data_IF_620085454101
#
_entry.id   IF_620085454101
#
_cell.length_a   1.000
_cell.length_b   1.000
_cell.length_c   1.000
_cell.angle_alpha   90.00
_cell.angle_beta   90.00
_cell.angle_gamma   90.00
#
_symmetry.space_group_name_H-M   'P 1'
#
loop_
_entity.id
_entity.type
_entity.pdbx_description
1 polymer ?
#
# COMPACT_ATOMS: atom_id res chain seq x y z
N UNK A 1 12.45 -45.74 25.78
CA UNK A 1 12.69 -45.20 24.93
C UNK A 1 12.62 -43.77 25.25
N UNK A 2 13.38 -42.98 25.28
CA UNK A 2 13.24 -41.80 25.78
C UNK A 2 12.72 -40.45 25.40
N UNK A 3 11.49 -39.92 25.68
CA UNK A 3 11.06 -38.55 24.58
C UNK A 3 11.80 -37.87 24.59
N UNK A 4 12.70 -37.31 23.50
CA UNK A 4 13.33 -36.34 23.13
C UNK A 4 12.50 -35.44 22.67
N UNK A 5 12.40 -34.55 23.92
CA UNK A 5 11.31 -33.41 23.67
C UNK A 5 12.21 -32.68 22.66
N UNK A 6 12.09 -32.37 21.35
CA UNK A 6 12.85 -31.83 20.54
C UNK A 6 12.92 -30.04 21.41
N UNK A 7 13.91 -29.16 21.61
CA UNK A 7 14.34 -27.95 22.18
C UNK A 7 14.63 -27.16 21.09
N UNK A 8 13.15 -26.81 20.11
CA UNK A 8 13.41 -25.63 18.96
C UNK A 8 14.45 -24.46 19.82
N UNK A 9 15.82 -24.55 19.57
CA UNK A 9 16.53 -23.66 19.88
C UNK A 9 16.70 -22.36 18.84
N UNK A 10 16.53 -21.24 18.64
CA UNK A 10 16.02 -20.09 17.40
C UNK A 10 18.60 -20.38 17.72
N UNK A 11 18.82 -19.84 15.80
CA UNK A 11 20.11 -20.01 15.63
C UNK A 11 20.72 -18.84 16.74
N UNK A 12 20.21 -17.96 17.03
CA UNK A 12 20.70 -17.21 18.19
C UNK A 12 21.10 -17.61 19.27
N UNK A 13 20.28 -18.53 19.41
CA UNK A 13 20.55 -19.28 20.82
C UNK A 13 21.52 -20.24 20.41
N UNK A 14 21.69 -21.45 19.66
CA UNK A 14 22.68 -21.36 19.14
C UNK A 14 23.57 -21.34 19.03
N UNK A 15 23.88 -19.66 18.43
CA UNK A 15 25.31 -18.87 18.25
C UNK A 15 26.13 -18.34 19.89
N UNK A 16 24.71 -17.94 21.03
CA UNK A 16 25.24 -17.92 21.86
C UNK A 16 25.98 -19.13 22.75
N UNK A 17 25.58 -20.42 22.55
CA UNK A 17 25.86 -21.16 22.97
C UNK A 17 27.20 -21.36 22.70
N UNK A 18 27.73 -21.66 21.46
CA UNK A 18 28.90 -21.74 20.84
C UNK A 18 29.91 -20.66 21.14
N UNK A 19 29.23 -19.37 21.56
CA UNK A 19 29.89 -18.51 22.15
C UNK A 19 30.66 -18.33 23.30
N UNK A 20 29.45 -19.25 24.38
CA UNK A 20 29.68 -19.82 25.70
C UNK A 20 30.77 -20.51 25.94
N UNK A 21 30.70 -21.65 24.94
CA UNK A 21 32.03 -22.30 24.78
C UNK A 21 33.29 -22.14 23.86
N UNK A 22 33.18 -20.71 23.77
CA UNK A 22 34.94 -20.11 23.56
C UNK A 22 35.23 -20.54 22.31
N UNK A 23 33.98 -20.84 21.21
CA UNK A 23 34.27 -20.77 19.81
C UNK A 23 34.58 -19.47 19.54
N UNK A 24 35.36 -19.08 18.28
CA UNK A 24 35.85 -18.01 17.74
C UNK A 24 34.62 -17.49 17.17
N UNK A 25 34.21 -16.01 16.77
CA UNK A 25 33.53 -15.85 15.75
C UNK A 25 33.84 -16.52 14.40
N UNK A 26 34.47 -16.43 13.95
CA UNK A 26 35.20 -16.87 12.47
C UNK A 26 34.48 -18.38 12.06
N UNK A 27 34.90 -19.61 13.57
CA UNK A 27 34.35 -20.86 13.48
C UNK A 27 33.07 -20.75 12.91
N UNK A 28 32.00 -20.01 14.10
CA UNK A 28 30.89 -19.86 14.04
C UNK A 28 30.34 -19.61 12.81
N UNK A 29 30.60 -18.73 12.02
CA UNK A 29 30.04 -18.19 11.06
C UNK A 29 29.98 -18.78 9.82
N UNK A 30 31.99 -19.18 9.86
CA UNK A 30 31.93 -20.60 9.03
C UNK A 30 30.61 -21.73 8.92
N UNK A 31 30.65 -22.33 10.35
CA UNK A 31 29.69 -23.21 11.07
C UNK A 31 27.75 -22.94 10.55
N UNK A 32 27.68 -21.61 10.74
CA UNK A 32 26.48 -21.13 10.32
C UNK A 32 26.09 -20.79 8.81
N UNK A 33 27.28 -19.99 7.95
CA UNK A 33 27.23 -20.17 6.47
C UNK A 33 26.73 -21.74 5.79
N UNK A 34 27.57 -22.73 6.29
CA UNK A 34 27.43 -24.25 5.63
C UNK A 34 26.35 -24.99 6.41
N UNK A 35 25.42 -24.33 7.51
CA UNK A 35 24.50 -24.66 7.92
C UNK A 35 22.95 -24.28 7.02
N UNK A 36 22.55 -25.03 6.46
CA UNK A 36 21.20 -24.98 5.57
C UNK A 36 20.12 -24.47 6.29
N UNK A 37 19.83 -25.04 8.03
CA UNK A 37 18.42 -24.01 8.56
C UNK A 37 19.19 -22.53 8.85
N UNK A 38 20.14 -22.51 9.61
CA UNK A 38 20.61 -20.78 8.96
C UNK A 38 20.07 -20.02 8.02
N UNK A 39 20.57 -20.89 6.83
CA UNK A 39 20.44 -19.99 5.56
C UNK A 39 18.86 -19.73 5.48
N UNK A 40 17.94 -20.96 5.80
CA UNK A 40 17.06 -20.35 5.50
C UNK A 40 16.00 -19.56 6.30
N UNK A 41 16.06 -19.92 7.80
CA UNK A 41 15.82 -18.48 8.77
C UNK A 41 16.38 -17.22 8.39
N UNK A 42 17.85 -17.50 7.75
CA UNK A 42 17.82 -15.71 7.53
C UNK A 42 17.40 -15.10 5.63
N UNK A 43 17.26 -16.41 5.09
CA UNK A 43 16.17 -15.95 3.67
C UNK A 43 14.57 -15.36 4.32
N UNK A 44 14.37 -16.61 5.49
CA UNK A 44 12.86 -15.99 5.59
C UNK A 44 13.02 -15.05 6.50
N UNK A 45 13.76 -14.27 7.33
CA UNK A 45 14.01 -12.85 7.72
C UNK A 45 13.87 -11.99 6.73
N UNK A 46 14.86 -11.84 5.59
CA UNK A 46 14.76 -11.17 4.07
C UNK A 46 13.32 -11.17 3.43
N UNK A 47 12.75 -12.27 3.60
CA UNK A 47 11.28 -12.65 2.74
C UNK A 47 10.22 -12.04 3.39
N UNK A 48 10.51 -11.76 4.64
CA UNK A 48 9.60 -11.16 5.74
C UNK A 48 9.97 -9.60 5.59
N UNK A 49 10.87 -9.16 5.28
CA UNK A 49 11.43 -7.68 5.33
C UNK A 49 10.99 -6.76 4.08
N UNK A 50 10.90 -7.60 2.96
CA UNK A 50 10.80 -7.50 1.41
C UNK A 50 8.73 -7.32 2.11
N UNK A 51 8.32 -8.36 2.03
CA UNK A 51 7.02 -8.45 2.42
C UNK A 51 6.29 -7.09 3.07
N UNK A 52 6.92 -6.76 4.17
CA UNK A 52 6.53 -5.44 4.88
C UNK A 52 6.46 -4.10 4.39
N UNK A 53 7.94 -4.07 3.69
CA UNK A 53 8.00 -3.07 2.50
C UNK A 53 7.11 -3.10 1.30
N UNK A 54 6.97 -4.11 0.74
CA UNK A 54 5.67 -4.53 -0.83
C UNK A 54 4.54 -4.29 0.20
N UNK A 55 3.62 -4.24 1.30
CA UNK A 55 2.43 -4.12 1.67
C UNK A 55 2.34 -2.62 2.20
N UNK A 56 3.19 -1.95 2.92
CA UNK A 56 3.53 -0.11 3.12
C UNK A 56 3.49 0.36 1.60
N UNK A 57 3.98 -0.01 0.41
CA UNK A 57 4.29 0.51 -1.10
C UNK A 57 2.46 0.20 -1.50
N UNK A 58 1.79 -1.01 -0.93
CA UNK A 58 0.61 -1.45 -1.91
C UNK A 58 -0.17 -0.15 -0.72
N UNK A 59 -0.31 -0.12 0.44
CA UNK A 59 -1.03 1.08 1.48
C UNK A 59 -0.59 2.54 0.90
N UNK A 60 0.51 2.72 0.44
CA UNK A 60 0.76 3.86 0.36
C UNK A 60 0.43 4.49 -1.71
N UNK A 61 0.10 3.36 -1.92
CA UNK A 61 -0.41 3.15 -3.54
C UNK A 61 -2.04 3.40 -3.13
N UNK A 62 -2.60 2.70 -2.21
CA UNK A 62 -4.62 3.18 -2.23
C UNK A 62 -4.22 4.62 -1.70
N UNK A 63 -3.68 4.93 -0.95
CA UNK A 63 -3.76 6.29 -0.28
C UNK A 63 -3.71 7.12 -1.28
N UNK A 64 -2.99 6.90 -2.98
CA UNK A 64 -2.56 8.02 -3.50
C UNK A 64 -3.64 8.01 -4.43
N UNK A 65 -4.24 6.36 -4.91
CA UNK A 65 -5.39 6.15 -5.81
C UNK A 65 -7.13 6.73 -4.82
N UNK A 66 -7.02 6.26 -3.56
CA UNK A 66 -8.11 7.58 -3.04
C UNK A 66 -8.00 8.84 -3.20
N UNK A 67 -7.05 9.50 -3.11
CA UNK A 67 -6.92 11.06 -3.26
C UNK A 67 -6.84 11.49 -4.57
N UNK A 68 -6.53 10.80 -5.69
CA UNK A 68 -6.98 10.62 -6.96
C UNK A 68 -8.63 10.65 -7.58
N UNK A 69 -9.40 9.51 -7.21
CA UNK A 69 -10.64 9.34 -7.14
C UNK A 69 -11.57 10.78 -6.44
N UNK A 70 -11.45 11.03 -5.28
CA UNK A 70 -11.38 11.90 -4.42
C UNK A 70 -11.68 13.54 -5.51
N UNK A 71 -10.18 13.80 -5.85
CA UNK A 71 -10.25 14.73 -6.86
C UNK A 71 -10.94 14.80 -8.08
N UNK A 72 -10.71 13.53 -8.40
CA UNK A 72 -11.58 13.32 -9.64
C UNK A 72 -13.53 14.00 -9.55
N UNK A 73 -13.75 13.40 -8.56
CA UNK A 73 -15.56 13.23 -8.01
C UNK A 73 -15.33 14.69 -8.19
N UNK A 74 -14.47 15.36 -7.43
CA UNK A 74 -14.64 17.07 -7.23
C UNK A 74 -14.87 17.65 -8.34
N UNK A 75 -13.80 17.48 -9.45
CA UNK A 75 -13.80 18.25 -10.70
C UNK A 75 -15.21 17.92 -11.02
N UNK A 76 -15.56 16.71 -11.00
CA UNK A 76 -17.04 16.23 -12.04
C UNK A 76 -18.52 17.03 -11.29
N UNK A 77 -18.22 17.12 -10.15
CA UNK A 77 -19.80 18.04 -8.91
C UNK A 77 -19.38 18.91 -9.80
N UNK A 78 -18.17 19.69 -9.58
CA UNK A 78 -17.98 21.18 -10.47
C UNK A 78 -18.71 21.67 -11.95
N UNK A 79 -18.24 20.35 -12.66
CA UNK A 79 -18.54 20.19 -13.55
C UNK A 79 -20.14 20.36 -14.25
N UNK A 80 -20.75 19.22 -13.25
CA UNK A 80 -22.17 19.29 -13.05
C UNK A 80 -22.83 20.62 -12.90
N UNK A 81 -22.39 21.55 -11.79
CA UNK A 81 -22.86 22.83 -11.53
C UNK A 81 -23.00 23.49 -12.16
N UNK A 82 -21.63 23.58 -13.55
CA UNK A 82 -21.38 24.56 -14.46
C UNK A 82 -22.30 24.46 -15.41
N UNK A 83 -22.47 23.02 -15.78
CA UNK A 83 -23.27 22.31 -16.88
C UNK A 83 -24.85 22.69 -16.32
N UNK A 84 -25.30 22.80 -15.55
CA UNK A 84 -26.70 22.95 -14.65
C UNK A 84 -26.84 24.99 -14.80
N UNK A 85 -26.16 25.30 -14.31
CA UNK A 85 -25.83 26.72 -14.30
C UNK A 85 -26.03 27.48 -15.95
N UNK A 86 -25.08 27.31 -16.72
CA UNK A 86 -25.42 27.21 -18.30
C UNK A 86 -26.70 26.86 -19.03
N UNK A 87 -27.42 25.77 -18.66
CA UNK A 87 -28.79 25.25 -18.85
C UNK A 87 -29.67 26.05 -18.87
N UNK A 88 -29.12 26.23 -17.45
CA UNK A 88 -30.40 27.46 -16.57
C UNK A 88 -30.07 28.95 -17.26
N UNK A 89 -29.58 29.51 -17.69
CA UNK A 89 -28.92 30.33 -18.28
C UNK A 89 -29.68 30.61 -20.12
N UNK A 90 -29.29 29.59 -20.47
CA UNK A 90 -29.78 29.15 -21.54
C UNK A 90 -31.25 29.23 -21.93
N UNK A 91 -31.66 28.42 -20.78
CA UNK A 91 -33.48 28.66 -21.18
C UNK A 91 -33.90 29.42 -20.48
N UNK A 92 -33.18 30.80 -19.81
CA UNK A 92 -33.85 31.85 -19.94
C UNK A 92 -33.51 32.97 -20.63
N UNK A 93 -32.71 32.77 -21.60
CA UNK A 93 -32.09 33.39 -22.81
C UNK A 93 -33.30 33.19 -23.48
N UNK A 94 -33.92 31.92 -24.31
CA UNK A 94 -34.44 31.73 -25.09
C UNK A 94 -35.70 32.01 -24.67
N UNK A 95 -35.99 31.84 -23.03
CA UNK A 95 -37.90 32.44 -22.53
C UNK A 95 -37.76 33.96 -23.27
N UNK A 96 -36.86 34.47 -22.87
CA UNK A 96 -36.50 35.63 -22.98
C UNK A 96 -37.01 36.42 -24.48
N UNK A 97 -35.93 35.87 -25.23
CA UNK A 97 -36.05 35.98 -26.83
C UNK A 97 -38.04 35.35 -27.45
N UNK A 98 -38.39 34.50 -26.61
CA UNK A 98 -39.59 33.89 -27.14
C UNK A 98 -40.50 35.08 -26.85
N UNK A 99 -40.56 35.65 -25.24
CA UNK A 99 -41.60 36.77 -25.46
C UNK A 99 -41.20 38.00 -26.11
N UNK A 100 -40.37 38.38 -26.13
CA UNK A 100 -39.57 39.21 -27.32
C UNK A 100 -40.22 39.07 -28.86
N UNK A 101 -40.27 38.50 -29.05
CA UNK A 101 -41.02 38.02 -30.22
C UNK A 101 -42.51 38.06 -30.05
N UNK A 102 -42.67 37.42 -29.44
CA UNK A 102 -44.50 37.46 -29.45
C UNK A 102 -45.04 38.88 -29.22
N UNK A 103 -44.20 39.77 -28.13
CA UNK A 103 -44.53 40.91 -28.53
C UNK A 103 -44.37 42.17 -29.52
N UNK A 104 -43.33 41.68 -30.61
CA UNK A 104 -43.65 42.33 -31.78
C UNK A 104 -44.49 41.57 -32.51
N UNK A 105 -44.89 40.76 -32.76
CA UNK A 105 -46.19 40.08 -33.77
C UNK A 105 -47.50 40.45 -33.45
N UNK A 106 -47.60 40.99 -32.02
CA UNK A 106 -48.82 42.02 -31.51
C UNK A 106 -49.06 43.11 -32.26
#
# INVERSE_FOLDING_TARGET
>A
MSNLAYITYSMESIKNEFLNIEFSEEVIDFIFLHNNNYNFEFLKEKIINVEKNLQKDVSNLDVKIYNVEKNLHTKIDSLDTKIDAVKSELNTRIDNVGKSLNEKLR
#
